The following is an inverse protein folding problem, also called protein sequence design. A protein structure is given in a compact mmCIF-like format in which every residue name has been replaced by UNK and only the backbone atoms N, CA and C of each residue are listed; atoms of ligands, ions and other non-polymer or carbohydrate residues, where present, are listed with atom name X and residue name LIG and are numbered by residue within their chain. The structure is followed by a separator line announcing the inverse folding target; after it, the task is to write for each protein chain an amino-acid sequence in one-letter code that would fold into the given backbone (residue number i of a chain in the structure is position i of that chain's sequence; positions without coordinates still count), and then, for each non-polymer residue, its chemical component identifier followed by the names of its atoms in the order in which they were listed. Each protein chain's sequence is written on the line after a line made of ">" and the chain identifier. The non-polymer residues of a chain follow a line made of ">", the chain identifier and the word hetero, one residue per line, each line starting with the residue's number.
data_IF_652079316633
#
_entry.id   IF_652079316633
#
_cell.length_a   1.000
_cell.length_b   1.000
_cell.length_c   1.000
_cell.angle_alpha   90.00
_cell.angle_beta   90.00
_cell.angle_gamma   90.00
#
_symmetry.space_group_name_H-M   'P 1'
#
loop_
_entity.id
_entity.type
_entity.pdbx_description
1 polymer ?
#
# COMPACT_ATOMS: atom_id res chain seq x y z
N UNK A 1 -99.05 13.92 -23.40
CA UNK A 1 -99.15 14.12 -22.08
C UNK A 1 -97.62 13.96 -21.87
N UNK A 2 -96.80 15.10 -21.92
CA UNK A 2 -95.69 15.36 -21.90
C UNK A 2 -95.48 16.13 -20.17
N UNK A 3 -95.06 16.12 -19.18
CA UNK A 3 -94.63 16.30 -18.34
C UNK A 3 -92.99 16.50 -18.10
N UNK A 4 -92.91 17.97 -18.40
CA UNK A 4 -91.70 18.94 -18.11
C UNK A 4 -91.31 18.62 -17.08
N UNK A 5 -89.35 18.11 -16.82
CA UNK A 5 -88.96 18.34 -15.31
C UNK A 5 -87.91 19.41 -15.42
N UNK A 6 -87.57 20.18 -15.03
CA UNK A 6 -86.38 21.32 -14.54
C UNK A 6 -85.31 20.61 -14.20
N UNK A 7 -84.32 21.24 -14.51
CA UNK A 7 -82.75 20.78 -14.01
C UNK A 7 -82.68 21.33 -12.21
N UNK A 8 -82.00 20.35 -11.45
CA UNK A 8 -81.07 21.17 -10.27
C UNK A 8 -80.30 22.02 -10.41
N UNK A 9 -80.38 23.29 -9.78
CA UNK A 9 -79.28 23.88 -9.35
C UNK A 9 -77.92 23.19 -8.86
N UNK A 10 -76.76 23.71 -9.60
CA UNK A 10 -75.91 23.19 -9.52
C UNK A 10 -75.16 24.68 -8.19
N UNK A 11 -75.14 23.89 -6.63
CA UNK A 11 -73.88 25.03 -6.23
C UNK A 11 -72.66 24.54 -6.50
N UNK A 12 -72.23 25.99 -6.52
CA UNK A 12 -70.46 26.37 -7.43
C UNK A 12 -69.94 26.19 -5.72
N UNK A 13 -69.36 25.09 -5.57
CA UNK A 13 -68.67 24.89 -3.95
C UNK A 13 -66.99 26.03 -4.25
N UNK A 14 -66.67 26.81 -3.99
CA UNK A 14 -65.38 27.56 -4.07
C UNK A 14 -64.75 26.33 -3.08
N UNK A 15 -63.53 26.05 -3.83
CA UNK A 15 -62.33 25.76 -2.74
C UNK A 15 -61.65 26.43 -2.44
N UNK A 16 -61.15 27.00 -1.68
CA UNK A 16 -60.24 27.56 -1.10
C UNK A 16 -58.62 26.85 -1.34
N UNK A 17 -57.73 26.73 -2.51
CA UNK A 17 -56.69 26.12 -2.04
C UNK A 17 -56.05 26.99 -1.17
N UNK A 18 -55.41 26.39 -0.03
CA UNK A 18 -54.57 26.61 1.12
C UNK A 18 -53.44 26.18 0.84
N UNK A 19 -52.32 27.06 0.28
CA UNK A 19 -51.29 26.46 -0.31
C UNK A 19 -50.01 26.35 0.90
N UNK A 20 -50.21 25.16 1.79
CA UNK A 20 -49.05 25.43 2.82
C UNK A 20 -47.27 24.84 1.73
N UNK A 21 -46.75 26.36 1.93
CA UNK A 21 -45.70 26.28 1.99
C UNK A 21 -44.69 25.32 2.92
N UNK A 22 -44.56 24.05 2.21
CA UNK A 22 -43.19 23.07 3.00
C UNK A 22 -42.16 23.33 2.54
N UNK A 23 -41.32 24.43 3.56
CA UNK A 23 -39.42 24.43 3.77
C UNK A 23 -39.30 23.37 3.69
N UNK A 24 -38.47 23.43 2.68
CA UNK A 24 -37.72 21.59 2.58
C UNK A 24 -36.56 21.89 2.94
N UNK A 25 -35.91 22.03 4.13
CA UNK A 25 -34.87 21.97 4.74
C UNK A 25 -33.62 20.51 4.08
N UNK A 26 -33.03 21.09 2.86
CA UNK A 26 -32.13 20.43 2.31
C UNK A 26 -31.08 20.33 3.22
N UNK A 27 -31.21 19.17 4.15
CA UNK A 27 -29.72 18.88 4.73
C UNK A 27 -28.64 18.67 3.54
N UNK A 28 -27.90 19.14 3.33
CA UNK A 28 -26.65 19.13 2.70
C UNK A 28 -25.76 18.42 3.35
N UNK A 29 -26.13 16.81 3.09
CA UNK A 29 -25.02 15.62 3.06
C UNK A 29 -23.74 16.19 2.19
N UNK A 30 -22.52 16.57 3.15
CA UNK A 30 -21.66 16.91 2.06
C UNK A 30 -20.99 15.70 1.76
N UNK A 31 -20.92 15.18 1.04
CA UNK A 31 -20.12 13.88 0.46
C UNK A 31 -18.54 13.83 1.30
N UNK A 32 -18.29 12.94 2.03
CA UNK A 32 -16.91 13.09 2.63
C UNK A 32 -16.58 12.05 1.44
N UNK A 33 -15.49 12.95 0.76
CA UNK A 33 -14.57 12.60 -0.74
C UNK A 33 -13.62 12.02 0.22
N UNK A 34 -13.45 10.92 -0.27
CA UNK A 34 -12.15 9.65 -0.48
C UNK A 34 -11.04 10.32 -0.85
N UNK A 35 -10.09 10.32 0.21
CA UNK A 35 -8.90 11.03 0.43
C UNK A 35 -8.55 11.22 -0.61
N UNK A 36 -8.75 10.06 -1.78
CA UNK A 36 -8.25 9.94 -3.06
C UNK A 36 -8.54 11.11 -4.24
N UNK A 37 -9.24 11.81 -3.66
CA UNK A 37 -10.14 12.86 -4.73
C UNK A 37 -9.47 14.21 -5.14
N UNK A 38 -8.33 14.36 -3.76
CA UNK A 38 -7.89 15.95 -4.00
C UNK A 38 -6.33 15.62 -4.21
N UNK A 39 -5.68 14.71 -5.00
CA UNK A 39 -4.38 15.09 -5.54
C UNK A 39 -4.04 15.30 -6.97
N UNK A 40 -5.20 15.60 -7.49
CA UNK A 40 -4.92 15.86 -9.26
C UNK A 40 -4.70 17.66 -9.23
N UNK A 41 -4.02 18.35 -8.77
CA UNK A 41 -3.31 19.59 -9.32
C UNK A 41 -2.02 20.10 -8.81
N UNK A 42 -1.68 19.58 -7.66
CA UNK A 42 -0.35 20.17 -7.21
C UNK A 42 0.06 18.97 -7.51
N UNK A 43 1.67 19.04 -7.69
CA UNK A 43 3.20 18.07 -7.13
C UNK A 43 3.00 18.46 -5.77
N UNK A 44 2.27 18.16 -4.82
CA UNK A 44 2.66 18.12 -3.57
C UNK A 44 4.09 17.84 -3.42
N UNK A 45 4.80 18.98 -3.02
CA UNK A 45 6.31 18.67 -2.70
C UNK A 45 6.31 17.23 -1.82
N UNK A 46 6.91 16.24 -2.52
CA UNK A 46 7.41 15.09 -2.10
C UNK A 46 7.91 14.71 -0.76
N UNK A 47 8.12 13.76 0.18
CA UNK A 47 8.79 14.02 1.19
C UNK A 47 7.90 14.84 2.58
N UNK A 48 6.76 15.36 2.56
CA UNK A 48 6.30 15.88 3.74
C UNK A 48 5.09 15.33 3.74
N UNK A 49 4.76 15.50 5.54
CA UNK A 49 3.61 15.08 5.74
C UNK A 49 2.70 16.29 6.24
N UNK A 50 1.57 16.68 5.77
CA UNK A 50 0.71 17.25 5.76
C UNK A 50 0.43 17.98 7.53
N UNK A 51 -0.06 19.03 7.87
CA UNK A 51 -1.02 18.95 8.83
C UNK A 51 -1.41 18.08 9.51
N UNK A 52 -2.79 17.80 8.56
CA UNK A 52 -4.00 16.70 8.78
C UNK A 52 -3.03 15.50 8.81
N UNK A 53 -2.33 14.97 8.28
CA UNK A 53 -1.96 13.74 8.22
C UNK A 53 -0.77 13.39 9.65
N UNK A 54 -0.30 14.62 9.55
CA UNK A 54 0.68 14.79 11.22
C UNK A 54 -0.22 14.25 12.25
N UNK A 55 -1.55 15.15 12.43
CA UNK A 55 -2.51 15.14 13.76
C UNK A 55 -3.21 13.43 13.76
N UNK A 56 -2.99 12.65 12.46
CA UNK A 56 -3.30 11.37 12.39
C UNK A 56 -2.34 10.67 12.07
N UNK A 57 -1.46 11.02 13.09
CA UNK A 57 -0.47 10.17 13.35
C UNK A 57 0.70 9.77 12.19
N UNK A 58 0.82 10.27 11.29
CA UNK A 58 1.68 9.95 9.90
C UNK A 58 3.17 10.78 10.37
N UNK A 59 4.15 9.89 10.50
CA UNK A 59 5.33 10.30 10.26
C UNK A 59 5.96 9.78 8.88
N UNK A 60 7.05 10.61 8.37
CA UNK A 60 8.38 10.24 7.55
C UNK A 60 8.84 9.15 7.92
N UNK A 61 9.58 8.28 7.18
CA UNK A 61 10.35 7.06 7.33
C UNK A 61 11.42 7.71 6.42
N UNK A 62 11.67 8.33 5.26
CA UNK A 62 12.10 8.85 4.48
C UNK A 62 11.99 10.74 4.20
N UNK A 63 13.11 11.55 4.20
CA UNK A 63 13.23 13.00 4.56
C UNK A 63 13.34 13.47 3.21
N UNK A 64 13.43 12.92 2.26
CA UNK A 64 13.92 13.38 0.71
C UNK A 64 15.57 13.82 0.90
N UNK A 65 16.20 13.93 1.95
CA UNK A 65 17.86 14.17 2.11
C UNK A 65 18.54 13.00 2.14
N UNK A 66 18.09 12.81 3.44
CA UNK A 66 18.80 11.12 3.95
C UNK A 66 18.47 9.78 4.48
N UNK A 67 19.15 9.12 4.39
CA UNK A 67 18.74 7.47 4.49
C UNK A 67 18.75 7.43 6.69
N UNK A 68 18.80 8.35 6.97
CA UNK A 68 18.69 8.21 8.47
C UNK A 68 17.63 7.45 8.97
N UNK A 69 17.75 6.54 10.31
CA UNK A 69 16.54 5.66 10.09
C UNK A 69 16.27 4.19 9.25
N UNK A 70 17.75 4.05 8.03
CA UNK A 70 17.55 2.81 7.21
C UNK A 70 19.35 2.69 7.75
N UNK A 71 19.43 1.16 7.14
CA UNK A 71 20.53 0.06 7.31
C UNK A 71 19.92 -1.01 6.44
N UNK A 72 21.30 -1.70 6.32
CA UNK A 72 21.60 -2.76 5.74
C UNK A 72 21.00 -3.91 6.51
N UNK A 73 20.32 -4.83 5.79
CA UNK A 73 19.87 -6.44 6.63
C UNK A 73 21.05 -7.38 7.17
N UNK A 74 21.21 -7.22 8.97
CA UNK A 74 22.46 -7.63 8.85
C UNK A 74 23.71 -6.47 8.86
N UNK A 75 23.39 -5.37 8.91
CA UNK A 75 24.32 -4.44 9.70
C UNK A 75 23.63 -3.26 9.83
N UNK A 76 24.71 -2.59 10.32
CA UNK A 76 24.68 -1.39 11.84
C UNK A 76 24.37 0.14 10.65
N UNK A 77 24.60 -0.37 9.02
CA UNK A 77 25.09 0.36 8.11
C UNK A 77 24.48 1.02 6.52
N UNK A 78 24.35 1.80 6.08
CA UNK A 78 23.46 2.07 4.76
C UNK A 78 24.20 0.83 4.10
N UNK A 79 24.41 -0.17 3.22
CA UNK A 79 24.56 -0.62 2.18
C UNK A 79 24.53 0.46 0.35
N UNK A 80 25.18 1.34 0.65
CA UNK A 80 25.79 2.28 -0.32
C UNK A 80 26.37 2.20 -1.44
N UNK A 81 26.56 1.25 -1.50
CA UNK A 81 26.86 0.44 -3.15
C UNK A 81 26.11 -0.02 -3.90
N UNK A 82 24.80 -0.09 -2.69
CA UNK A 82 23.34 -0.54 -3.42
C UNK A 82 22.23 0.50 -3.64
N UNK A 83 22.28 1.64 -2.76
CA UNK A 83 21.44 2.78 -2.66
C UNK A 83 21.50 3.70 -2.45
N UNK A 84 21.51 5.30 -3.15
CA UNK A 84 21.69 6.22 -2.96
C UNK A 84 20.67 7.27 -2.90
N UNK A 85 20.67 8.85 -2.29
CA UNK A 85 19.58 9.64 -2.63
C UNK A 85 19.78 10.48 -3.16
N UNK A 86 18.79 10.56 -4.49
CA UNK A 86 18.67 11.19 -5.72
C UNK A 86 17.49 12.23 -5.53
N UNK A 87 17.83 13.30 -6.02
CA UNK A 87 16.17 14.31 -6.88
C UNK A 87 15.30 13.75 -5.52
N UNK A 88 15.38 13.86 -4.15
CA UNK A 88 14.25 13.72 -3.33
C UNK A 88 13.87 12.20 -3.16
N UNK A 89 14.47 11.47 -3.77
CA UNK A 89 14.10 9.50 -3.78
C UNK A 89 15.59 9.28 -3.37
N UNK A 90 14.92 7.69 -2.30
CA UNK A 90 15.76 6.52 -2.49
C UNK A 90 16.02 5.84 -3.74
N UNK A 91 16.81 5.72 -4.62
CA UNK A 91 17.46 5.22 -5.58
C UNK A 91 18.45 4.28 -5.30
N UNK A 92 17.76 2.65 -6.14
CA UNK A 92 18.38 1.68 -6.34
C UNK A 92 19.33 2.10 -7.71
N UNK A 93 20.49 2.08 -7.45
CA UNK A 93 21.62 1.70 -8.06
C UNK A 93 21.49 0.48 -9.08
N UNK A 94 21.53 0.44 -10.15
CA UNK A 94 21.89 -0.83 -11.33
C UNK A 94 23.12 -1.72 -10.60
N UNK A 95 23.06 -2.45 -10.34
CA UNK A 95 23.74 -3.60 -10.07
C UNK A 95 24.58 -4.17 -11.55
N UNK A 96 24.40 -4.08 -12.79
CA UNK A 96 24.90 -4.71 -13.73
C UNK A 96 25.07 -6.64 -13.47
N UNK A 97 25.93 -6.77 -14.34
CA UNK A 97 25.76 -7.80 -14.29
C UNK A 97 26.54 -9.13 -13.05
N UNK A 98 25.59 -9.39 -11.90
CA UNK A 98 26.29 -9.79 -10.73
C UNK A 98 25.74 -11.09 -10.53
N UNK A 99 26.23 -12.33 -9.55
CA UNK A 99 25.66 -13.33 -8.82
C UNK A 99 24.73 -13.07 -8.02
N UNK A 100 23.37 -13.95 -8.71
CA UNK A 100 22.32 -14.31 -8.04
C UNK A 100 22.06 -15.77 -7.65
N UNK A 101 21.09 -15.19 -6.88
CA UNK A 101 20.83 -16.61 -6.23
C UNK A 101 19.15 -17.31 -7.80
N UNK A 102 18.70 -18.03 -7.12
CA UNK A 102 17.85 -18.89 -8.05
C UNK A 102 16.45 -17.83 -8.38
N UNK A 103 15.75 -16.93 -7.63
CA UNK A 103 15.09 -16.02 -7.28
C UNK A 103 15.84 -15.08 -7.94
N UNK A 104 16.60 -14.80 -8.45
CA UNK A 104 17.12 -13.16 -9.39
C UNK A 104 17.38 -12.56 -8.07
N UNK A 105 17.46 -12.74 -6.97
CA UNK A 105 18.06 -11.84 -5.74
C UNK A 105 19.57 -11.86 -5.52
N UNK A 106 20.70 -10.41 -5.42
CA UNK A 106 22.18 -10.71 -5.15
C UNK A 106 22.29 -11.40 -4.68
N UNK A 107 23.55 -12.45 -4.43
CA UNK A 107 23.88 -12.72 -3.35
C UNK A 107 24.89 -12.24 -2.52
N UNK A 108 24.79 -10.87 -3.20
CA UNK A 108 25.85 -10.30 -2.09
C UNK A 108 24.58 -9.41 -0.89
N UNK A 109 23.46 -9.76 -1.08
CA UNK A 109 22.31 -8.71 -0.24
C UNK A 109 22.17 -7.93 -0.47
N UNK A 110 21.75 -6.75 0.53
CA UNK A 110 21.97 -5.26 0.14
C UNK A 110 20.64 -4.94 0.19
N UNK A 111 19.83 -5.28 0.78
CA UNK A 111 17.93 -4.81 1.24
C UNK A 111 18.41 -3.64 1.79
N UNK A 112 17.87 -2.61 1.87
CA UNK A 112 17.74 -1.30 2.55
C UNK A 112 16.33 -1.45 3.66
N UNK A 113 16.91 -1.57 5.33
CA UNK A 113 15.21 -2.28 6.09
C UNK A 113 15.65 -0.96 6.65
N UNK A 114 14.24 -0.20 7.65
CA UNK A 114 14.09 0.66 8.01
C UNK A 114 14.69 -0.01 9.86
N UNK A 115 15.77 1.28 10.71
CA UNK A 115 16.52 0.85 11.88
C UNK A 115 15.04 0.58 12.48
N UNK A 116 14.26 1.01 12.78
CA UNK A 116 12.67 0.72 13.76
C UNK A 116 11.77 0.06 13.19
N UNK A 117 11.35 -1.24 14.07
CA UNK A 117 10.48 -2.03 13.96
C UNK A 117 8.79 -1.81 14.03
N UNK A 118 7.81 -2.27 13.71
CA UNK A 118 6.60 -1.92 13.71
C UNK A 118 5.34 -3.21 13.62
N UNK A 119 4.71 -2.82 14.62
CA UNK A 119 3.42 -3.83 14.59
C UNK A 119 2.39 -3.87 13.88
N UNK A 120 1.21 -3.07 14.08
CA UNK A 120 0.38 -2.51 13.24
C UNK A 120 0.22 -1.29 12.64
N UNK A 121 0.40 -1.30 11.46
CA UNK A 121 0.71 0.32 10.67
C UNK A 121 -0.15 0.19 9.62
N UNK A 122 -0.44 1.45 8.99
CA UNK A 122 -0.54 1.84 7.60
C UNK A 122 0.93 2.98 6.75
N UNK A 123 1.60 2.36 5.67
CA UNK A 123 2.78 2.64 5.16
C UNK A 123 2.16 2.99 3.79
N UNK A 124 2.59 4.73 3.42
CA UNK A 124 2.02 5.01 2.23
C UNK A 124 3.71 5.28 1.75
N UNK A 125 3.69 4.91 0.49
CA UNK A 125 5.24 5.26 -0.41
C UNK A 125 4.65 5.47 -2.37
N UNK A 126 5.14 6.10 -2.35
CA UNK A 126 5.65 6.44 -4.06
C UNK A 126 6.60 5.52 -4.57
N UNK A 127 6.60 5.11 -5.66
CA UNK A 127 8.10 4.47 -6.63
C UNK A 127 7.65 4.33 -7.99
N UNK A 128 8.43 4.46 -8.83
CA UNK A 128 8.68 4.06 -10.03
C UNK A 128 9.95 3.28 -10.30
N UNK A 129 10.01 2.32 -11.48
CA UNK A 129 10.82 1.54 -11.76
C UNK A 129 11.14 1.70 -13.19
N UNK A 130 12.60 1.82 -13.80
CA UNK A 130 13.32 1.55 -14.93
C UNK A 130 12.91 0.38 -15.74
N UNK A 131 12.58 0.34 -17.03
CA UNK A 131 12.29 -0.84 -17.90
C UNK A 131 13.03 -2.10 -17.66
N UNK A 132 11.91 -3.11 -17.32
CA UNK A 132 12.59 -4.26 -16.82
C UNK A 132 12.81 -4.41 -15.80
N UNK A 133 12.62 -3.22 -14.60
CA UNK A 133 12.96 -3.17 -13.25
C UNK A 133 12.10 -4.41 -12.61
N UNK A 134 12.77 -4.92 -11.54
CA UNK A 134 12.06 -5.73 -10.46
C UNK A 134 12.67 -5.19 -8.78
N UNK A 135 11.83 -4.82 -7.74
CA UNK A 135 12.21 -5.00 -6.74
C UNK A 135 10.99 -5.01 -5.62
N UNK A 136 10.86 -4.75 -4.43
CA UNK A 136 9.55 -5.36 -3.54
C UNK A 136 9.84 -4.12 -1.95
N UNK A 137 8.64 -4.05 -1.79
CA UNK A 137 8.49 -3.29 -0.43
C UNK A 137 7.91 -4.53 0.45
N UNK A 138 9.39 -4.66 1.07
CA UNK A 138 8.85 -6.45 2.48
C UNK A 138 8.47 -6.06 3.76
N UNK A 139 7.56 -6.53 4.56
CA UNK A 139 6.78 -5.70 5.52
C UNK A 139 6.93 -7.28 6.54
N UNK A 140 6.41 -7.30 7.97
CA UNK A 140 6.38 -8.45 8.70
C UNK A 140 8.32 -8.61 9.03
N UNK A 141 9.19 -8.27 8.23
CA UNK A 141 10.35 -8.41 8.32
C UNK A 141 10.97 -9.07 10.16
N UNK A 142 11.42 -10.31 10.71
CA UNK A 142 12.32 -10.16 11.49
C UNK A 142 13.28 -10.21 10.80
N UNK A 143 14.71 -9.50 11.58
CA UNK A 143 16.13 -9.82 11.05
C UNK A 143 16.59 -10.70 11.88
N UNK A 144 16.24 -11.35 12.98
CA UNK A 144 17.26 -12.70 13.53
C UNK A 144 16.45 -13.76 12.29
N UNK A 145 15.51 -13.90 12.02
CA UNK A 145 14.44 -14.70 11.41
C UNK A 145 14.83 -14.71 9.89
N UNK A 146 15.40 -13.65 9.24
CA UNK A 146 15.94 -13.52 8.01
C UNK A 146 16.93 -14.03 7.96
N UNK A 147 18.42 -13.55 9.34
CA UNK A 147 19.47 -14.10 9.31
C UNK A 147 19.71 -15.47 9.33
N UNK A 148 18.51 -16.41 9.94
CA UNK A 148 18.47 -17.80 10.30
C UNK A 148 18.42 -18.36 8.95
N UNK A 149 17.09 -17.90 8.34
CA UNK A 149 16.59 -18.78 6.95
C UNK A 149 17.25 -18.41 5.91
N UNK A 150 17.49 -16.78 5.65
CA UNK A 150 18.44 -16.64 4.46
C UNK A 150 19.67 -15.78 4.15
N UNK A 151 20.19 -16.01 5.61
CA UNK A 151 21.27 -15.39 6.17
C UNK A 151 21.17 -13.88 5.63
N UNK A 152 22.36 -13.14 4.85
CA UNK A 152 22.09 -11.69 4.88
C UNK A 152 21.79 -11.36 3.16
N UNK A 153 21.63 -12.45 2.40
CA UNK A 153 20.83 -12.01 1.16
C UNK A 153 19.76 -11.75 0.93
N UNK A 154 18.52 -12.18 1.92
CA UNK A 154 17.25 -11.47 1.60
C UNK A 154 16.33 -11.23 2.70
N UNK A 155 15.98 -10.43 3.05
CA UNK A 155 14.97 -10.03 3.80
C UNK A 155 13.77 -11.14 3.68
N UNK A 156 13.65 -11.98 4.20
CA UNK A 156 12.01 -12.79 4.66
C UNK A 156 10.90 -11.96 5.73
N UNK A 157 9.87 -11.88 4.45
CA UNK A 157 8.62 -11.18 5.08
C UNK A 157 7.46 -10.77 4.01
N UNK A 158 6.31 -10.93 4.28
CA UNK A 158 5.69 -10.68 3.39
C UNK A 158 5.97 -9.29 2.33
N UNK A 159 5.79 -9.73 1.18
CA UNK A 159 6.41 -8.82 0.34
C UNK A 159 5.05 -7.95 -1.16
N UNK A 160 5.12 -6.44 -0.56
CA UNK A 160 3.84 -6.21 -2.01
C UNK A 160 5.38 -5.82 -3.42
N UNK A 161 4.96 -6.76 -4.04
CA UNK A 161 5.69 -6.04 -5.62
C UNK A 161 5.35 -5.04 -6.19
N UNK A 162 7.04 -4.72 -6.88
CA UNK A 162 7.68 -3.26 -7.09
C UNK A 162 7.81 -4.05 -8.66
N UNK A 163 7.35 -3.95 -10.09
CA UNK A 163 7.86 -4.44 -11.13
C UNK A 163 7.39 -3.63 -12.13
N UNK A 164 8.47 -3.94 -13.51
CA UNK A 164 7.60 -3.80 -14.88
C UNK A 164 7.07 -4.80 -15.17
N UNK A 165 5.71 -4.46 -15.20
CA UNK A 165 4.94 -6.21 -15.27
C UNK A 165 4.81 -6.63 -16.74
N UNK A 166 5.30 -6.11 -17.54
CA UNK A 166 5.49 -6.22 -19.20
C UNK A 166 6.69 -6.69 -19.63
N UNK A 167 7.37 -6.08 -19.05
CA UNK A 167 8.97 -6.38 -19.51
C UNK A 167 9.78 -7.59 -18.60
N UNK A 168 9.42 -7.49 -16.99
CA UNK A 168 10.49 -8.65 -16.02
C UNK A 168 9.71 -9.91 -16.56
N UNK A 169 10.54 -10.71 -16.42
CA UNK A 169 9.98 -12.31 -16.35
C UNK A 169 9.02 -12.81 -15.25
N UNK A 170 9.24 -12.14 -14.22
CA UNK A 170 8.26 -12.28 -13.13
C UNK A 170 6.92 -12.18 -13.71
N UNK A 171 6.86 -10.66 -14.48
CA UNK A 171 5.09 -10.30 -14.97
C UNK A 171 4.50 -11.09 -15.53
N UNK A 172 4.93 -12.22 -16.04
CA UNK A 172 4.11 -13.84 -16.95
C UNK A 172 3.11 -14.43 -15.45
N UNK A 173 3.36 -13.96 -14.28
CA UNK A 173 2.87 -15.22 -13.08
C UNK A 173 1.77 -13.60 -12.48
N UNK A 174 0.71 -14.31 -12.63
CA UNK A 174 -0.16 -12.81 -11.82
C UNK A 174 0.09 -12.71 -10.27
N UNK A 175 0.43 -13.86 -9.49
CA UNK A 175 0.99 -13.57 -8.57
C UNK A 175 1.96 -12.69 -7.83
N UNK A 176 3.18 -12.71 -9.48
CA UNK A 176 4.01 -11.45 -9.07
C UNK A 176 4.60 -10.28 -9.45
N UNK A 177 3.00 -10.07 -10.30
CA UNK A 177 3.07 -8.40 -10.30
C UNK A 177 2.88 -7.56 -9.65
N UNK A 178 3.22 -6.35 -9.93
CA UNK A 178 3.37 -5.40 -8.98
C UNK A 178 1.77 -5.14 -8.08
N UNK A 179 2.21 -4.87 -7.23
CA UNK A 179 0.73 -4.69 -5.97
C UNK A 179 0.54 -5.80 -5.29
N UNK A 180 1.21 -7.32 -6.60
CA UNK A 180 0.56 -8.82 -6.16
C UNK A 180 0.87 -8.72 -4.13
N UNK A 181 0.98 -9.76 -3.44
CA UNK A 181 1.56 -10.23 -2.09
C UNK A 181 1.76 -11.18 -2.97
N UNK A 182 3.11 -11.01 -3.38
CA UNK A 182 4.08 -11.85 -3.98
C UNK A 182 4.37 -13.22 -3.77
N UNK A 183 4.29 -13.96 -4.94
CA UNK A 183 4.41 -15.29 -5.19
C UNK A 183 2.95 -15.96 -4.39
N UNK A 184 1.82 -15.20 -3.59
CA UNK A 184 0.60 -15.92 -2.86
C UNK A 184 -0.68 -15.27 -3.46
N UNK A 185 -1.03 -13.78 -3.92
CA UNK A 185 -2.11 -13.25 -3.99
C UNK A 185 -2.05 -12.19 -4.80
N UNK A 186 -2.52 -12.41 -6.51
CA UNK A 186 -2.52 -11.65 -8.01
C UNK A 186 -3.26 -10.71 -7.13
N UNK A 187 -3.52 -9.25 -7.91
CA UNK A 187 -4.12 -7.84 -7.84
C UNK A 187 -5.15 -8.16 -8.16
N UNK A 188 -6.42 -7.77 -7.89
CA UNK A 188 -7.72 -7.90 -8.66
C UNK A 188 -7.79 -7.11 -9.34
N UNK A 189 -8.59 -7.34 -10.61
CA UNK A 189 -9.17 -6.85 -11.62
C UNK A 189 -9.36 -5.47 -11.76
N UNK A 190 -9.27 -4.01 -10.82
CA UNK A 190 -9.14 -3.07 -10.56
C UNK A 190 -8.09 -2.44 -10.50
N UNK A 191 -6.90 -3.07 -10.43
CA UNK A 191 -5.56 -2.98 -10.22
C UNK A 191 -5.18 -1.54 -11.67
N UNK A 192 -4.92 -0.15 -11.66
CA UNK A 192 -4.21 0.45 -12.44
C UNK A 192 -3.18 0.99 -11.90
N UNK A 193 -2.10 0.38 -12.78
CA UNK A 193 -0.81 0.60 -12.74
C UNK A 193 -0.13 1.91 -13.78
N UNK A 194 0.91 2.85 -13.36
CA UNK A 194 0.74 3.46 -14.20
C UNK A 194 2.31 3.36 -15.31
N UNK A 195 2.19 4.20 -16.29
CA UNK A 195 3.59 3.56 -16.95
C UNK A 195 4.83 3.38 -16.07
N UNK A 196 5.80 2.63 -17.15
CA UNK A 196 7.11 2.82 -16.64
C UNK A 196 7.71 4.30 -16.25
N UNK A 197 8.84 4.41 -15.23
CA UNK A 197 9.11 6.09 -15.44
C UNK A 197 7.96 6.86 -14.39
N UNK A 198 7.04 6.75 -14.43
CA UNK A 198 5.87 7.10 -13.56
C UNK A 198 5.97 6.66 -12.42
N UNK A 199 5.50 7.85 -11.40
CA UNK A 199 5.67 7.96 -9.98
C UNK A 199 3.71 7.17 -9.77
N UNK A 200 3.89 6.08 -8.75
CA UNK A 200 2.55 4.97 -8.79
C UNK A 200 2.85 5.46 -6.70
N UNK A 201 1.64 5.71 -6.88
CA UNK A 201 1.20 5.74 -5.25
C UNK A 201 0.82 4.23 -4.62
N UNK A 202 1.37 3.89 -3.79
CA UNK A 202 0.94 2.71 -2.59
C UNK A 202 0.44 3.10 -1.63
N UNK A 203 -0.17 2.07 -0.76
CA UNK A 203 -0.38 1.89 0.79
C UNK A 203 -0.33 0.41 0.84
N UNK A 204 0.35 -0.25 2.35
CA UNK A 204 -0.12 -1.67 2.80
C UNK A 204 -0.51 -1.12 4.48
N UNK A 205 -1.51 -1.92 4.71
CA UNK A 205 -2.22 -1.68 5.82
C UNK A 205 -2.42 -2.81 6.47
N UNK A 206 -1.55 -3.05 7.77
CA UNK A 206 -1.23 -4.04 8.36
C UNK A 206 -1.68 -4.05 9.58
N UNK A 207 -2.37 -5.15 10.02
CA UNK A 207 -3.76 -4.77 11.22
C UNK A 207 -3.94 -6.04 11.85
N UNK A 208 -2.87 -6.74 13.20
CA UNK A 208 -3.77 -7.88 13.57
C UNK A 208 -3.21 -8.68 12.43
N UNK A 209 -3.76 -9.33 12.17
CA UNK A 209 -3.51 -10.68 10.95
C UNK A 209 -4.33 -10.01 9.50
N UNK A 210 -4.45 -9.22 9.58
CA UNK A 210 -5.11 -8.54 8.30
C UNK A 210 -4.11 -7.84 7.42
N UNK A 211 -4.37 -8.28 6.18
CA UNK A 211 -3.21 -7.27 5.44
C UNK A 211 -4.29 -6.83 4.28
N UNK A 212 -3.68 -5.18 3.40
CA UNK A 212 -4.09 -4.58 2.40
C UNK A 212 -3.09 -4.61 1.49
N UNK A 213 -3.49 -4.26 0.44
CA UNK A 213 -2.65 -3.38 -0.78
C UNK A 213 -3.03 -3.06 -1.26
N UNK A 214 -2.98 -1.71 -1.92
CA UNK A 214 -3.50 -0.38 -2.17
C UNK A 214 -2.69 0.48 -3.30
N UNK A 215 -3.06 0.42 -4.64
CA UNK A 215 -2.45 1.06 -5.88
C UNK A 215 -2.76 1.97 -6.25
N UNK A 216 -2.25 3.30 -6.34
CA UNK A 216 -3.04 4.25 -7.31
C UNK A 216 -4.64 5.02 -6.50
N UNK A 217 -4.69 4.48 -5.60
CA UNK A 217 -5.79 4.68 -4.48
C UNK A 217 -7.55 3.38 -4.48
N UNK A 218 -6.94 2.53 -5.15
CA UNK A 218 -7.72 1.37 -5.33
C UNK A 218 -6.84 -0.01 -4.33
N UNK A 219 -7.66 -0.64 -3.33
CA UNK A 219 -7.51 -1.89 -2.62
C UNK A 219 -7.44 -2.64 -3.57
N UNK A 220 -6.15 -3.47 -4.19
CA UNK A 220 -5.93 -4.48 -5.46
C UNK A 220 -5.38 -6.03 -4.41
N UNK A 221 -5.72 -6.32 -3.58
CA UNK A 221 -5.16 -7.35 -2.57
C UNK A 221 -5.53 -7.30 -1.10
N UNK A 222 -6.25 -8.15 -0.54
CA UNK A 222 -6.56 -8.37 0.70
C UNK A 222 -6.79 -9.93 1.47
N UNK A 223 -6.00 -10.04 2.72
CA UNK A 223 -5.91 -11.19 3.21
C UNK A 223 -5.77 -11.36 4.85
N UNK A 224 -6.29 -12.48 5.25
CA UNK A 224 -5.85 -12.46 6.88
C UNK A 224 -4.84 -13.54 6.77
N UNK A 225 -4.71 -13.18 7.93
CA UNK A 225 -3.28 -14.68 8.38
C UNK A 225 -3.78 -15.84 9.03
N UNK A 226 -3.98 -17.25 9.19
CA UNK A 226 -4.28 -18.60 9.44
C UNK A 226 -6.17 -18.52 9.13
N UNK A 227 -6.16 -17.79 8.13
CA UNK A 227 -7.04 -18.49 6.97
C UNK A 227 -6.82 -19.81 6.12
N UNK A 228 -7.89 -20.40 6.01
CA UNK A 228 -7.82 -21.89 5.64
C UNK A 228 -7.37 -21.36 3.59
N UNK A 229 -8.03 -20.27 3.51
CA UNK A 229 -7.04 -19.66 2.00
C UNK A 229 -5.71 -18.89 2.09
N UNK A 230 -5.27 -18.53 2.62
CA UNK A 230 -3.98 -18.25 3.24
C UNK A 230 -2.35 -19.38 3.75
N UNK A 231 -3.32 -19.79 4.11
CA UNK A 231 -2.75 -21.79 4.27
C UNK A 231 -2.10 -22.07 3.47
N UNK A 232 -3.37 -22.35 2.20
CA UNK A 232 -3.15 -22.93 1.25
C UNK A 232 -2.79 -22.21 0.24
N UNK A 233 -2.25 -21.12 0.56
CA UNK A 233 -1.55 -20.36 -1.22
C UNK A 233 -0.03 -20.48 -0.06
N UNK A 234 0.19 -19.97 1.08
CA UNK A 234 1.76 -20.25 1.16
C UNK A 234 2.41 -21.60 1.15
N UNK A 235 1.25 -22.88 1.45
CA UNK A 235 1.56 -24.61 1.04
C UNK A 235 2.06 -24.84 -0.61
N UNK A 236 1.67 -23.68 -1.68
CA UNK A 236 2.09 -23.51 -2.92
C UNK A 236 3.31 -22.53 -3.03
N UNK A 237 3.25 -21.68 -2.05
CA UNK A 237 4.35 -20.41 -2.36
C UNK A 237 5.76 -21.15 -2.52
N UNK A 238 6.57 -20.21 -2.91
CA UNK A 238 8.14 -20.55 -2.66
C UNK A 238 8.54 -20.67 -1.08
N UNK A 239 7.83 -20.20 -0.19
CA UNK A 239 7.94 -19.66 1.00
C UNK A 239 7.40 -21.29 1.99
N UNK A 240 6.82 -22.11 0.91
CA UNK A 240 6.48 -23.42 2.00
C UNK A 240 7.58 -24.20 2.34
N UNK A 241 8.80 -24.05 2.31
CA UNK A 241 9.98 -24.57 3.22
C UNK A 241 10.29 -23.71 3.83
N UNK A 242 10.38 -22.62 4.41
CA UNK A 242 10.74 -22.05 6.01
C UNK A 242 9.26 -22.05 7.04
N UNK A 243 9.26 -22.85 7.70
CA UNK A 243 8.96 -22.97 8.78
C UNK A 243 8.45 -21.75 9.53
N UNK A 244 7.34 -21.29 9.98
CA UNK A 244 7.03 -19.70 10.37
C UNK A 244 6.97 -18.48 9.70
N UNK A 245 7.56 -18.58 8.36
CA UNK A 245 7.34 -17.74 7.66
C UNK A 245 6.09 -16.32 7.81
N UNK A 246 4.77 -16.89 7.56
CA UNK A 246 3.56 -16.30 7.35
C UNK A 246 3.09 -16.02 9.28
N UNK A 247 4.13 -16.21 10.35
CA UNK A 247 3.92 -15.78 11.37
C UNK A 247 3.33 -14.57 11.60
N UNK A 248 2.71 -13.92 12.53
CA UNK A 248 2.88 -12.21 12.91
C UNK A 248 4.07 -12.51 13.13
N UNK A 249 4.72 -10.84 13.25
CA UNK A 249 5.76 -10.49 13.98
C UNK A 249 5.09 -9.07 13.91
N UNK A 250 6.01 -8.33 15.19
CA UNK A 250 6.47 -6.99 14.89
C UNK A 250 8.55 -6.56 14.06
N UNK A 251 7.68 -5.96 12.94
CA UNK A 251 8.31 -6.47 11.95
C UNK A 251 9.51 -4.89 11.12
N UNK A 252 10.40 -5.22 10.28
CA UNK A 252 10.83 -3.51 9.63
C UNK A 252 9.90 -3.99 8.60
N UNK A 253 10.40 -2.74 7.93
CA UNK A 253 10.16 -2.60 6.32
C UNK A 253 11.26 -2.53 5.98
N UNK A 254 11.46 -3.24 4.41
CA UNK A 254 12.58 -2.90 3.40
C UNK A 254 12.39 -3.16 2.18
N UNK A 255 13.53 -2.06 1.67
CA UNK A 255 13.31 -1.78 0.51
C UNK A 255 14.24 -3.28 -0.32
N UNK A 256 13.25 -3.86 -1.29
CA UNK A 256 14.89 -4.90 -1.65
C UNK A 256 15.62 -4.44 -2.75
N UNK A 257 16.47 -5.30 -2.60
CA UNK A 257 18.06 -5.09 -3.98
C UNK A 257 17.59 -6.28 -4.84
N UNK A 258 17.04 -6.26 -5.93
CA UNK A 258 16.78 -7.40 -6.92
C UNK A 258 17.91 -6.88 -7.91
N UNK A 259 18.60 -5.65 -7.27
CA UNK A 259 19.99 -5.44 -8.47
C UNK A 259 19.39 -4.21 -9.40
N UNK A 260 18.05 -4.27 -9.67
CA UNK A 260 17.96 -3.16 -11.03
C UNK A 260 17.60 -1.60 -10.14
N UNK A 261 16.95 -0.91 -10.93
CA UNK A 261 16.93 0.43 -10.88
C UNK A 261 15.53 0.92 -10.35
N UNK A 262 14.92 1.19 -9.68
CA UNK A 262 13.87 1.41 -9.05
C UNK A 262 13.87 2.78 -7.79
N UNK A 263 12.93 3.77 -7.99
CA UNK A 263 13.24 4.90 -6.88
C UNK A 263 11.24 4.64 -6.18
N UNK A 264 12.04 5.07 -4.37
CA UNK A 264 11.46 5.48 -3.56
C UNK A 264 11.26 6.94 -3.05
N UNK A 265 10.45 7.34 -2.84
CA UNK A 265 9.87 8.77 -2.34
C UNK A 265 8.21 8.77 -1.44
N UNK A 266 8.17 9.71 -0.56
CA UNK A 266 7.27 9.99 0.15
C UNK A 266 6.55 9.04 0.95
N UNK A 267 7.86 7.98 1.61
CA UNK A 267 7.32 7.30 2.38
C UNK A 267 7.00 7.73 4.09
N UNK A 268 6.12 7.69 4.04
CA UNK A 268 5.69 7.71 5.35
C UNK A 268 4.84 6.54 5.93
N UNK A 269 4.73 7.00 7.45
CA UNK A 269 4.05 5.38 8.01
C UNK A 269 3.27 6.31 9.41
N UNK A 270 1.77 5.47 9.46
CA UNK A 270 0.94 5.68 10.78
C UNK A 270 1.15 4.42 11.16
N UNK A 271 0.99 4.39 13.24
CA UNK A 271 0.75 3.27 13.66
C UNK A 271 -0.17 3.06 14.06
N UNK A 272 -1.29 2.07 13.71
CA UNK A 272 -2.44 1.78 13.93
C UNK A 272 -2.77 1.20 15.75
N UNK A 273 -2.87 2.44 16.33
CA UNK A 273 -3.13 1.56 17.63
C UNK A 273 -4.77 0.69 17.76
N UNK A 274 -4.11 -0.57 18.17
CA UNK A 274 -4.76 -1.52 18.96
C UNK A 274 -5.14 -1.29 20.86
N UNK A 275 -6.22 0.38 20.60
CA UNK A 275 -6.38 0.18 22.19
C UNK A 275 -5.43 0.91 22.92
N UNK A 276 -5.94 2.04 23.28
CA UNK A 276 -4.94 2.07 24.35
C UNK A 276 -4.27 1.15 25.55
N UNK A 277 -3.24 0.92 25.67
CA UNK A 277 -3.07 0.18 26.71
C UNK A 277 -0.91 -0.86 26.66
N UNK A 278 -0.42 -0.20 25.64
CA UNK A 278 0.99 -0.93 25.87
C UNK A 278 2.04 -0.09 24.91
N UNK A 279 1.63 1.13 26.05
CA UNK A 279 3.31 1.62 25.67
C UNK A 279 4.02 1.09 26.56
N UNK A 280 4.89 0.41 26.55
CA UNK A 280 6.62 0.32 26.59
C UNK A 280 7.41 0.30 25.92
N UNK A 281 8.10 1.52 25.85
CA UNK A 281 9.48 1.86 25.76
C UNK A 281 10.61 1.16 26.02
N UNK A 282 11.49 0.21 25.61
CA UNK A 282 12.53 -0.47 25.64
C UNK A 282 13.63 -0.60 24.72
#
# INVERSE_FOLDING_TARGET
>A
MVLTGEPPLVRRVRWVVAVWLIASVSAIVSPVSPLSAQRTSDAAAANVVTAAERSSGWTLLFDGTTLRGWRGLGRDTVPTAHWVVENGAIRKIPSGKIPRQADGQPLAGGDLMTARAFDDFELAFEWKVAPGANSGVKYNVSEPFSLANAGNHAALGFEYQVLDDDRHEDGKLASHRSAALYDMIEPNAQKRLRPVGEWNQSAIVFRGKHGEHWLNGVKVVEYDLGSPRMDSLLAKSKYRTIPGFADRRRGHIVLQNHGDEVWYRSIKLRRLDVGAGRDRDE
#
